data_IF_045496398597
#
_entry.id   IF_045496398597
#
_cell.length_a   1.000
_cell.length_b   1.000
_cell.length_c   1.000
_cell.angle_alpha   90.00
_cell.angle_beta   90.00
_cell.angle_gamma   90.00
#
_symmetry.space_group_name_H-M   'P 1'
#
loop_
_entity.id
_entity.type
_entity.pdbx_description
1 polymer ?
#
# COMPACT_ATOMS: atom_id res chain seq x y z
N UNK A 1 19.79 16.20 -6.65
CA UNK A 1 19.39 14.79 -5.33
C UNK A 1 17.86 14.83 -6.58
N UNK A 2 18.46 13.53 -6.67
CA UNK A 2 16.57 12.69 -7.82
C UNK A 2 15.97 12.40 -6.74
N UNK A 3 15.15 12.98 -7.46
CA UNK A 3 13.27 12.80 -7.26
C UNK A 3 13.33 11.52 -7.05
N UNK A 4 12.63 10.86 -6.09
CA UNK A 4 12.74 9.46 -5.78
C UNK A 4 10.88 8.66 -6.84
N UNK A 5 11.05 8.10 -7.40
CA UNK A 5 9.56 8.15 -8.03
C UNK A 5 8.94 6.97 -6.86
N UNK A 6 7.67 6.84 -7.37
CA UNK A 6 6.58 5.87 -6.62
C UNK A 6 6.85 4.42 -6.77
N UNK A 7 7.78 4.23 -8.39
CA UNK A 7 8.51 2.74 -8.24
C UNK A 7 9.86 2.67 -7.41
N UNK A 8 10.39 3.65 -7.43
CA UNK A 8 11.93 3.80 -6.03
C UNK A 8 11.00 3.34 -4.73
N UNK A 9 10.08 4.07 -4.29
CA UNK A 9 9.39 3.53 -2.87
C UNK A 9 8.96 2.25 -2.85
N UNK A 10 8.08 1.74 -3.78
CA UNK A 10 7.93 0.28 -4.25
C UNK A 10 9.49 -1.05 -4.17
N UNK A 11 10.15 -0.04 -4.68
CA UNK A 11 11.70 -1.14 -4.61
C UNK A 11 11.93 -0.59 -3.32
N UNK A 12 12.36 0.05 -2.27
CA UNK A 12 13.11 0.90 -1.57
C UNK A 12 12.48 0.39 -0.21
N UNK A 13 11.17 -0.71 -0.56
CA UNK A 13 10.40 -1.67 0.82
C UNK A 13 11.38 -3.12 0.71
N UNK A 14 12.28 -2.86 -0.22
CA UNK A 14 13.53 -3.83 -0.17
C UNK A 14 14.78 -3.03 0.37
N UNK A 15 15.03 -1.84 -0.36
CA UNK A 15 16.71 -1.67 -0.14
C UNK A 15 16.09 -0.23 1.20
N UNK A 16 15.56 0.12 1.62
CA UNK A 16 15.10 1.12 2.66
C UNK A 16 15.22 0.01 3.88
N UNK A 17 14.37 -1.02 3.71
CA UNK A 17 14.12 -2.10 4.70
C UNK A 17 15.83 -2.84 4.87
N UNK A 18 16.46 -2.80 3.93
CA UNK A 18 17.90 -3.49 4.07
C UNK A 18 19.01 -2.55 4.99
N UNK A 19 18.68 -1.44 4.18
CA UNK A 19 19.55 -0.01 4.86
C UNK A 19 18.91 0.09 6.65
N UNK A 20 17.96 -0.03 6.71
CA UNK A 20 17.29 -0.50 8.07
C UNK A 20 17.41 -1.07 9.02
N UNK A 21 17.77 -2.42 8.39
CA UNK A 21 18.01 -3.56 9.18
C UNK A 21 19.39 -3.35 9.58
N UNK A 22 20.29 -2.79 8.77
CA UNK A 22 21.92 -2.67 9.10
C UNK A 22 21.97 -1.79 10.23
N UNK A 23 20.89 -0.37 10.55
CA UNK A 23 21.03 -0.07 11.84
C UNK A 23 19.87 -0.25 12.85
N UNK A 24 19.28 -1.40 12.99
CA UNK A 24 18.83 -1.96 13.77
C UNK A 24 19.57 -3.05 13.98
N UNK A 25 20.52 -3.76 13.67
CA UNK A 25 21.81 -4.67 14.31
C UNK A 25 22.32 -4.43 15.42
N UNK A 26 21.96 -3.55 16.35
CA UNK A 26 22.63 -3.64 17.57
C UNK A 26 22.48 -4.85 18.60
N UNK A 27 23.10 -4.71 19.31
CA UNK A 27 23.98 -6.35 20.08
C UNK A 27 22.18 -6.61 20.86
N UNK A 28 21.12 -6.79 20.82
CA UNK A 28 19.80 -7.09 21.77
C UNK A 28 19.56 -8.65 20.75
N UNK A 29 19.49 -9.55 21.99
CA UNK A 29 18.64 -11.05 21.87
C UNK A 29 17.25 -10.88 20.77
N UNK A 30 17.40 -10.92 19.67
CA UNK A 30 16.93 -11.01 18.60
C UNK A 30 15.65 -12.35 19.26
N UNK A 31 14.60 -12.09 19.65
CA UNK A 31 12.91 -12.79 19.87
C UNK A 31 12.32 -12.65 18.56
N UNK A 32 11.84 -14.07 17.88
CA UNK A 32 11.18 -14.18 16.86
C UNK A 32 10.11 -13.38 16.39
N UNK A 33 9.72 -12.46 16.00
CA UNK A 33 8.50 -11.71 15.76
C UNK A 33 7.24 -12.40 15.54
N UNK A 34 6.32 -12.39 16.19
CA UNK A 34 4.99 -12.70 16.31
C UNK A 34 4.51 -13.06 14.91
N UNK A 35 4.02 -13.92 14.29
CA UNK A 35 3.47 -14.03 13.50
C UNK A 35 2.45 -13.17 12.58
N UNK A 36 2.43 -12.08 11.56
CA UNK A 36 1.87 -11.66 11.24
C UNK A 36 0.24 -11.78 11.38
N UNK A 37 -0.68 -10.72 11.91
CA UNK A 37 -1.65 -10.74 12.05
C UNK A 37 -2.35 -11.17 10.76
N UNK A 38 -3.64 -12.24 11.03
CA UNK A 38 -4.67 -12.73 10.08
C UNK A 38 -4.92 -10.96 8.94
N UNK A 39 -5.28 -11.41 7.88
CA UNK A 39 -5.71 -9.89 7.01
C UNK A 39 -7.42 -10.32 7.76
N UNK A 40 -7.59 -8.81 8.18
CA UNK A 40 -9.07 -8.40 9.09
C UNK A 40 -9.72 -8.90 7.89
N UNK A 41 -10.56 -9.49 8.37
CA UNK A 41 -12.01 -9.23 7.31
C UNK A 41 -12.65 -8.27 6.62
N UNK A 42 -12.48 -8.29 5.55
CA UNK A 42 -12.95 -6.84 4.52
C UNK A 42 -14.56 -5.83 4.99
N UNK A 43 -13.77 -4.51 5.41
CA UNK A 43 -14.98 -3.60 6.43
C UNK A 43 -16.02 -3.50 5.42
N UNK A 44 -17.66 -3.23 5.94
CA UNK A 44 -18.06 -2.18 4.51
C UNK A 44 -17.24 -0.90 4.07
N UNK A 45 -16.42 -0.95 4.65
CA UNK A 45 -15.92 1.14 4.34
C UNK A 45 -14.92 0.47 2.86
N UNK A 46 -14.43 -0.96 3.15
CA UNK A 46 -13.19 -1.16 2.24
C UNK A 46 -14.26 -1.66 1.00
N UNK A 47 -15.27 -2.29 1.07
CA UNK A 47 -16.55 -2.76 0.43
C UNK A 47 -16.56 -1.88 -0.53
N UNK A 48 -17.18 -0.47 -0.31
CA UNK A 48 -18.09 0.44 -0.53
C UNK A 48 -16.72 1.37 -1.51
N UNK A 49 -15.54 1.24 -1.32
CA UNK A 49 -14.62 1.77 -1.83
C UNK A 49 -14.10 1.05 -2.90
N UNK A 50 -14.06 0.13 -3.17
CA UNK A 50 -13.32 -0.86 -3.82
C UNK A 50 -14.70 -0.72 -5.23
N UNK A 51 -16.34 -0.61 -4.70
CA UNK A 51 -17.35 -0.44 -5.71
C UNK A 51 -17.29 0.81 -5.98
N UNK A 52 -16.97 1.86 -5.78
CA UNK A 52 -16.67 3.24 -6.54
C UNK A 52 -15.29 3.24 -7.17
N UNK A 53 -14.12 2.77 -6.54
CA UNK A 53 -13.10 2.52 -7.72
C UNK A 53 -13.38 1.48 -8.67
N UNK A 54 -14.31 0.72 -8.62
CA UNK A 54 -14.42 0.40 -9.95
C UNK A 54 -15.32 1.04 -11.22
N UNK A 55 -16.19 1.50 -10.54
CA UNK A 55 -17.70 2.39 -11.38
C UNK A 55 -16.35 3.28 -12.44
N UNK A 56 -15.06 3.87 -11.46
CA UNK A 56 -14.09 4.87 -12.54
C UNK A 56 -13.32 3.86 -13.22
N UNK A 57 -12.72 2.89 -12.97
CA UNK A 57 -12.20 1.94 -13.63
C UNK A 57 -12.83 1.43 -15.04
N UNK A 58 -14.29 0.79 -14.77
CA UNK A 58 -14.68 0.34 -16.16
C UNK A 58 -14.71 1.91 -16.61
N UNK A 59 -14.88 3.27 -16.67
CA UNK A 59 -14.89 4.29 -17.67
C UNK A 59 -13.56 4.58 -18.18
N UNK A 60 -12.86 3.86 -17.16
CA UNK A 60 -11.45 3.76 -18.25
C UNK A 60 -10.71 2.60 -18.73
N UNK A 61 -11.73 1.69 -18.40
CA UNK A 61 -11.16 0.69 -19.51
C UNK A 61 -11.82 0.70 -21.00
N UNK A 62 -13.53 1.25 -20.98
CA UNK A 62 -13.71 2.11 -22.22
C UNK A 62 -13.43 2.63 -22.92
N UNK A 63 -12.54 3.90 -21.94
CA UNK A 63 -11.47 4.01 -22.72
C UNK A 63 -10.05 3.85 -23.08
N UNK A 64 -9.73 2.43 -23.21
CA UNK A 64 -8.73 1.72 -23.39
C UNK A 64 -7.86 2.14 -22.43
N UNK A 65 -7.69 3.01 -21.58
CA UNK A 65 -6.57 3.51 -20.70
C UNK A 65 -6.28 2.10 -19.38
N UNK A 66 -7.05 0.93 -19.64
CA UNK A 66 -6.67 0.15 -18.45
C UNK A 66 -7.15 -1.17 -18.85
N UNK A 67 -6.41 -2.38 -18.72
CA UNK A 67 -6.54 -3.58 -19.84
C UNK A 67 -7.70 -4.63 -19.03
N UNK A 68 -7.99 -4.16 -17.83
CA UNK A 68 -9.04 -5.24 -17.46
C UNK A 68 -10.19 -4.44 -16.89
N UNK A 69 -11.67 -4.72 -17.18
CA UNK A 69 -12.54 -4.13 -16.91
C UNK A 69 -13.33 -3.39 -15.19
N UNK A 70 -12.24 -4.50 -14.61
CA UNK A 70 -13.02 -4.07 -13.07
C UNK A 70 -11.24 -4.53 -12.15
N UNK A 71 -11.14 -4.24 -11.22
CA UNK A 71 -10.43 -5.02 -9.99
C UNK A 71 -10.83 -6.34 -9.31
N UNK A 72 -10.57 -6.86 -9.17
CA UNK A 72 -10.77 -7.82 -8.09
C UNK A 72 -10.14 -7.26 -6.57
N UNK A 73 -11.17 -7.62 -5.61
CA UNK A 73 -10.45 -7.38 -4.17
C UNK A 73 -9.74 -8.51 -4.18
N UNK A 74 -8.57 -8.25 -3.18
CA UNK A 74 -7.63 -9.33 -2.87
C UNK A 74 -7.07 -8.96 -1.76
N UNK A 75 -6.97 -9.15 -0.57
CA UNK A 75 -5.96 -8.64 0.25
C UNK A 75 -4.62 -9.48 0.20
N UNK A 76 -4.08 -9.67 -0.43
CA UNK A 76 -2.81 -10.44 -0.58
C UNK A 76 -1.47 -9.64 -0.20
N UNK A 77 -2.21 -8.66 -1.17
CA UNK A 77 -1.05 -7.34 -1.17
C UNK A 77 -0.98 -5.84 0.25
N UNK A 78 -2.23 -6.56 1.08
CA UNK A 78 -2.64 -5.42 2.08
C UNK A 78 -1.31 -4.71 2.75
N UNK A 79 -0.81 -5.83 3.39
CA UNK A 79 0.56 -5.56 3.81
C UNK A 79 1.74 -4.72 3.56
N UNK A 80 1.47 -4.21 2.09
CA UNK A 80 2.38 -3.38 1.76
C UNK A 80 1.41 -2.24 2.20
N UNK A 81 0.48 -1.57 2.60
CA UNK A 81 -0.33 -0.15 2.65
C UNK A 81 -0.47 -0.28 4.03
N UNK A 82 -0.71 -1.71 4.72
CA UNK A 82 -0.97 -1.89 6.00
C UNK A 82 -0.10 -1.79 7.33
N UNK A 83 1.42 -1.56 6.96
CA UNK A 83 2.62 -1.85 7.74
C UNK A 83 2.53 0.20 7.68
N UNK A 84 2.48 0.91 7.17
CA UNK A 84 2.06 2.44 7.31
C UNK A 84 0.95 2.90 8.06
N UNK A 85 -0.07 2.25 7.22
CA UNK A 85 -1.41 2.40 8.06
C UNK A 85 -1.40 1.99 9.98
N UNK A 86 -0.71 1.13 10.04
CA UNK A 86 -0.56 0.92 11.19
C UNK A 86 0.51 1.92 12.38
N UNK A 87 0.80 2.55 11.60
CA UNK A 87 2.02 2.95 12.26
C UNK A 87 1.28 4.14 12.81
N UNK A 88 0.88 5.22 11.49
CA UNK A 88 -0.39 6.14 11.94
C UNK A 88 -1.33 5.89 12.49
N UNK A 89 -1.68 4.92 13.06
CA UNK A 89 -3.05 4.27 13.59
C UNK A 89 -2.58 4.52 15.46
N UNK A 90 -1.07 3.66 15.47
CA UNK A 90 -0.70 3.52 16.70
C UNK A 90 -0.31 5.43 17.34
N UNK A 91 0.66 5.57 16.35
CA UNK A 91 1.24 7.06 16.97
C UNK A 91 0.20 8.23 16.96
N UNK A 92 -1.22 7.93 16.47
CA UNK A 92 -2.53 8.55 16.16
C UNK A 92 -1.76 9.79 15.49
N UNK A 93 -1.49 9.83 14.64
CA UNK A 93 -0.59 11.36 14.07
C UNK A 93 -0.78 11.15 12.60
N UNK A 94 -0.75 11.98 11.54
CA UNK A 94 -0.01 11.78 10.77
C UNK A 94 -0.07 13.45 9.68
N UNK A 95 0.53 13.72 9.18
CA UNK A 95 2.28 13.24 8.83
C UNK A 95 2.99 13.06 9.74
N UNK A 96 3.79 11.52 10.05
CA UNK A 96 4.60 10.83 10.62
C UNK A 96 6.22 11.12 10.49
N UNK A 97 7.03 11.17 11.51
CA UNK A 97 8.51 10.63 10.68
C UNK A 97 8.87 9.26 11.45
N UNK A 98 9.21 8.74 10.85
CA UNK A 98 9.35 7.01 11.21
C UNK A 98 10.14 7.23 12.11
N UNK A 99 10.35 6.61 13.29
CA UNK A 99 10.73 6.20 14.23
C UNK A 99 11.43 4.57 15.07
N UNK A 100 12.43 4.23 14.95
CA UNK A 100 12.73 3.20 15.44
C UNK A 100 11.63 1.72 15.65
N UNK A 101 10.85 2.54 16.61
CA UNK A 101 9.76 1.57 17.24
C UNK A 101 8.68 1.02 16.21
N UNK A 102 8.73 1.90 14.85
CA UNK A 102 7.63 1.96 13.60
C UNK A 102 8.16 0.63 13.08
N UNK A 103 9.56 0.38 12.93
CA UNK A 103 9.87 -1.02 12.53
C UNK A 103 9.61 -1.83 13.00
N UNK A 104 9.44 -1.75 13.67
CA UNK A 104 8.74 -3.39 14.50
C UNK A 104 7.54 -3.59 13.89
N UNK A 105 6.56 -2.83 13.59
CA UNK A 105 5.12 -2.62 12.99
C UNK A 105 5.54 -3.10 11.41
N UNK A 106 6.13 -2.24 10.90
CA UNK A 106 6.46 -2.13 9.80
C UNK A 106 6.83 -3.96 9.32
N UNK A 107 8.16 -4.06 9.87
CA UNK A 107 8.95 -5.20 9.40
C UNK A 107 7.89 -6.59 9.74
N UNK A 108 6.95 -6.57 10.62
CA UNK A 108 5.84 -7.30 11.39
C UNK A 108 4.78 -8.03 10.09
N UNK A 109 4.89 -6.31 9.69
CA UNK A 109 3.28 -6.81 8.07
C UNK A 109 4.20 -7.07 7.06
N UNK A 110 5.21 -6.62 6.72
CA UNK A 110 5.92 -6.93 5.64
C UNK A 110 6.63 -8.20 5.35
N UNK A 111 6.78 -9.04 6.77
CA UNK A 111 7.03 -10.33 6.72
C UNK A 111 6.70 -11.44 6.20
N UNK A 112 7.17 -12.05 5.13
CA UNK A 112 7.37 -13.09 4.07
C UNK A 112 5.93 -12.32 2.88
N UNK A 113 5.87 -11.18 2.82
CA UNK A 113 4.95 -10.52 1.60
C UNK A 113 5.66 -10.65 0.68
N UNK A 114 6.78 -10.05 0.48
CA UNK A 114 7.65 -10.08 -1.23
C UNK A 114 7.35 -11.60 -1.63
N UNK A 115 8.21 -12.92 -0.62
CA UNK A 115 7.89 -14.22 -1.12
C UNK A 115 6.64 -14.32 -1.35
N UNK A 116 5.29 -14.03 -0.44
CA UNK A 116 4.31 -14.99 -0.94
C UNK A 116 3.83 -13.91 -2.77
N UNK A 117 4.06 -12.61 -2.92
CA UNK A 117 3.54 -11.88 -3.68
C UNK A 117 4.25 -12.30 -5.19
N UNK A 118 5.70 -13.18 -4.67
CA UNK A 118 6.73 -13.49 -6.12
C UNK A 118 6.10 -14.66 -6.27
N UNK A 119 5.80 -15.22 -4.91
CA UNK A 119 5.48 -17.01 -5.78
C UNK A 119 4.48 -17.27 -6.00
N UNK A 120 3.00 -16.33 -6.00
CA UNK A 120 1.75 -16.31 -6.16
C UNK A 120 1.23 -15.79 -7.88
N UNK A 121 1.90 -14.79 -7.42
CA UNK A 121 1.81 -13.79 -8.52
C UNK A 121 3.07 -13.04 -9.66
N UNK A 122 4.30 -13.47 -9.51
CA UNK A 122 5.23 -13.39 -9.78
C UNK A 122 6.51 -11.98 -9.71
N UNK A 123 7.17 -12.00 -10.06
CA UNK A 123 7.88 -10.53 -10.28
C UNK A 123 7.72 -9.74 -10.82
N UNK A 124 7.68 -8.81 -9.74
CA UNK A 124 7.50 -7.06 -10.01
C UNK A 124 5.83 -7.48 -10.42
N UNK A 125 5.12 -7.90 -9.50
CA UNK A 125 3.80 -8.01 -9.63
C UNK A 125 2.71 -6.70 -8.93
N UNK A 126 3.35 -5.98 -7.76
CA UNK A 126 2.76 -4.72 -7.65
C UNK A 126 3.01 -3.82 -8.71
N UNK A 127 2.01 -3.38 -8.93
CA UNK A 127 1.69 -2.18 -9.83
C UNK A 127 1.73 -0.50 -9.93
N UNK A 128 0.66 -0.54 -8.58
CA UNK A 128 0.52 0.64 -8.04
C UNK A 128 0.06 0.71 -7.05
N UNK A 129 0.49 2.63 -6.14
CA UNK A 129 -0.37 2.11 -4.49
C UNK A 129 -0.73 4.06 -4.50
N UNK A 130 -1.57 3.96 -4.11
CA UNK A 130 -2.41 5.78 -3.77
C UNK A 130 -2.67 5.67 -2.06
N UNK A 131 -2.95 6.55 -1.44
CA UNK A 131 -3.36 6.98 -0.21
C UNK A 131 -2.34 6.96 0.98
N UNK A 132 -1.11 6.97 0.73
CA UNK A 132 0.28 7.03 1.21
C UNK A 132 1.44 7.70 0.74
N UNK A 133 1.88 8.85 1.22
CA UNK A 133 3.14 10.00 0.25
C UNK A 133 4.46 9.06 0.43
N UNK A 134 5.02 9.31 -0.48
CA UNK A 134 6.70 8.72 -0.43
C UNK A 134 7.43 9.59 0.38
N UNK A 135 8.32 8.71 1.47
CA UNK A 135 8.79 9.40 2.24
C UNK A 135 9.39 10.51 1.89
N UNK A 136 9.95 11.57 2.54
CA UNK A 136 10.67 12.63 2.67
C UNK A 136 12.59 12.44 2.32
N UNK A 137 13.07 13.18 2.30
CA UNK A 137 14.54 12.90 2.62
C UNK A 137 14.84 12.91 4.41
N UNK A 138 13.91 13.43 5.19
CA UNK A 138 13.49 13.16 6.53
C UNK A 138 12.85 12.11 7.68
N UNK A 139 12.57 11.22 6.66
CA UNK A 139 11.66 10.15 6.98
C UNK A 139 10.67 10.22 7.35
N UNK A 140 9.49 11.39 6.32
CA UNK A 140 8.29 11.82 6.89
C UNK A 140 7.83 11.69 5.81
N UNK A 141 6.44 10.96 6.43
CA UNK A 141 5.24 10.12 5.67
C UNK A 141 3.95 10.51 6.06
N UNK A 142 2.92 10.63 4.97
CA UNK A 142 1.67 10.78 5.49
C UNK A 142 0.59 10.41 5.26
N UNK A 143 -0.86 10.11 5.40
CA UNK A 143 -1.73 9.55 4.36
C UNK A 143 -2.56 11.10 3.65
N UNK A 144 -2.85 10.92 2.48
CA UNK A 144 -2.51 11.88 1.44
C UNK A 144 -4.07 11.97 1.50
N UNK A 145 -5.06 10.83 1.60
CA UNK A 145 -6.33 10.66 0.80
C UNK A 145 -7.19 10.49 1.89
N UNK A 146 -8.37 11.76 2.31
CA UNK A 146 -9.23 11.19 3.78
C UNK A 146 -10.31 10.24 3.04
N UNK A 147 -10.86 9.49 3.74
CA UNK A 147 -12.28 8.17 2.75
C UNK A 147 -13.07 9.19 2.30
N UNK A 148 -13.58 9.05 1.44
CA UNK A 148 -14.69 9.49 0.69
C UNK A 148 -14.88 8.86 -0.66
N UNK A 149 -16.60 7.80 -0.90
CA UNK A 149 -16.48 7.67 -2.16
C UNK A 149 -17.15 8.74 -3.25
N UNK A 150 -17.41 9.59 -2.82
CA UNK A 150 -17.45 11.06 -4.22
C UNK A 150 -16.53 10.80 -5.51
N UNK A 151 -17.47 10.74 -6.28
CA UNK A 151 -17.30 10.90 -7.82
C UNK A 151 -15.77 11.60 -8.11
N UNK A 152 -15.75 12.69 -7.21
CA UNK A 152 -14.30 13.27 -7.90
C UNK A 152 -13.16 12.78 -6.85
N UNK A 153 -12.97 12.36 -5.34
CA UNK A 153 -12.20 12.14 -4.59
C UNK A 153 -11.96 10.66 -5.29
N UNK A 154 -12.64 9.73 -5.82
CA UNK A 154 -12.36 8.50 -6.19
C UNK A 154 -11.62 8.53 -7.47
N UNK A 155 -12.06 9.68 -8.24
CA UNK A 155 -11.27 9.90 -9.80
C UNK A 155 -9.95 10.34 -9.27
N UNK A 156 -9.54 11.12 -8.29
CA UNK A 156 -7.90 11.77 -8.13
C UNK A 156 -7.51 10.21 -7.34
N UNK A 157 -7.88 9.92 -6.48
CA UNK A 157 -7.06 8.88 -5.96
C UNK A 157 -7.43 7.46 -7.31
N UNK A 158 -8.05 7.23 -8.23
CA UNK A 158 -7.45 6.80 -9.26
C UNK A 158 -6.21 6.49 -10.30
N UNK A 159 -6.31 7.97 -10.20
CA UNK A 159 -5.41 8.65 -10.95
C UNK A 159 -4.21 8.67 -10.36
N UNK A 160 -3.77 8.65 -9.05
CA UNK A 160 -2.63 8.26 -8.41
C UNK A 160 -2.33 6.80 -8.67
N UNK A 161 -3.33 6.43 -8.22
CA UNK A 161 -2.72 4.24 -8.62
C UNK A 161 -2.72 4.17 -10.05
N UNK A 162 -3.09 4.85 -11.02
CA UNK A 162 -2.63 4.34 -12.32
C UNK A 162 -1.30 5.41 -12.68
N UNK A 163 -0.20 6.38 -11.56
CA UNK A 163 0.83 6.75 -11.88
C UNK A 163 2.01 6.13 -11.98
N UNK A 164 1.45 4.56 -12.40
CA UNK A 164 2.72 3.95 -12.83
C UNK A 164 2.19 3.06 -13.75
N UNK A 165 3.22 2.66 -14.96
CA UNK A 165 2.89 2.00 -16.20
C UNK A 165 2.43 0.97 -16.17
N UNK A 166 3.04 0.07 -15.05
CA UNK A 166 2.47 -1.02 -14.84
C UNK A 166 0.88 -1.26 -14.51
N UNK A 167 0.26 -0.03 -13.80
CA UNK A 167 -1.10 -0.28 -12.97
C UNK A 167 -2.09 -0.16 -14.05
N UNK A 168 -2.06 0.14 -15.21
CA UNK A 168 -2.69 0.06 -16.12
C UNK A 168 -3.32 -1.53 -16.50
N UNK A 169 -2.26 -2.40 -16.13
CA UNK A 169 -2.52 -4.07 -16.75
C UNK A 169 -2.97 -4.40 -14.97
N UNK A 170 -3.37 -3.87 -13.74
CA UNK A 170 -3.54 -4.07 -12.77
C UNK A 170 -5.06 -5.16 -12.87
N UNK A 171 -4.78 -6.70 -11.96
CA UNK A 171 -5.85 -7.44 -12.08
C UNK A 171 -6.72 -7.62 -10.40
N UNK A 172 -5.91 -7.01 -9.76
CA UNK A 172 -6.48 -7.20 -8.36
C UNK A 172 -5.66 -5.96 -7.90
N UNK A 173 -7.01 -5.86 -6.33
CA UNK A 173 -6.89 -4.40 -5.68
C UNK A 173 -7.04 -5.31 -3.79
N UNK A 174 -5.61 -4.44 -3.56
CA UNK A 174 -5.92 -4.32 -1.59
C UNK A 174 -6.14 -3.18 -1.32
N UNK A 175 -6.88 -2.58 -0.26
CA UNK A 175 -7.30 -1.91 0.51
C UNK A 175 -7.32 -2.11 1.83
N UNK A 176 -6.71 -0.98 2.19
CA UNK A 176 -7.05 -0.41 3.95
C UNK A 176 -7.35 1.08 4.39
N UNK A 177 -8.04 0.70 5.53
CA UNK A 177 -8.35 2.31 5.47
C UNK A 177 -8.32 2.30 6.75
N UNK A 178 -7.17 3.09 7.47
CA UNK A 178 -6.35 3.64 8.90
C UNK A 178 -7.40 4.81 8.71
N UNK A 179 -7.89 4.51 10.24
CA UNK A 179 -8.31 5.63 11.56
C UNK A 179 -7.46 6.50 12.42
N UNK A 180 -7.20 7.47 12.15
CA UNK A 180 -5.88 8.75 12.74
C UNK A 180 -7.09 9.71 13.01
N UNK A 181 -6.82 9.74 14.15
CA UNK A 181 -7.76 11.18 15.06
C UNK A 181 -8.77 11.10 15.08
N UNK A 182 -9.87 10.07 15.02
CA UNK A 182 -11.04 9.44 14.50
C UNK A 182 -11.49 9.72 12.83
N UNK A 183 -10.59 10.04 11.87
CA UNK A 183 -10.55 10.25 10.75
C UNK A 183 -10.12 9.51 9.37
N UNK A 184 -10.81 8.86 9.03
CA UNK A 184 -10.71 7.43 7.50
C UNK A 184 -9.87 8.19 6.75
N UNK A 185 -8.89 7.40 6.67
CA UNK A 185 -8.58 7.41 4.95
C UNK A 185 -8.52 6.31 4.03
N UNK A 186 -8.33 6.57 2.81
CA UNK A 186 -7.87 5.39 1.80
C UNK A 186 -6.95 5.42 1.39
N UNK A 187 -6.43 3.79 1.62
CA UNK A 187 -5.00 3.54 1.17
C UNK A 187 -5.36 2.31 0.07
N UNK A 188 -4.74 2.05 -0.66
CA UNK A 188 -4.64 1.06 -1.74
C UNK A 188 -3.43 0.42 -2.86
N UNK A 189 -3.21 -0.47 -2.85
CA UNK A 189 -2.60 -1.28 -3.91
C UNK A 189 -2.46 -1.72 -4.95
N UNK A 190 -2.66 -1.73 -6.16
CA UNK A 190 -3.06 -2.26 -7.32
C UNK A 190 -1.97 -3.37 -7.86
N UNK A 191 -2.27 -4.56 -8.07
CA UNK A 191 -1.67 -5.90 -8.52
C UNK A 191 -1.82 -6.38 -9.68
N UNK A 192 -0.84 -7.16 -10.25
CA UNK A 192 -1.21 -8.18 -11.54
C UNK A 192 -0.54 -9.42 -11.14
N UNK A 193 -1.33 -10.50 -11.87
CA UNK A 193 -0.57 -11.98 -11.78
C UNK A 193 0.31 -12.11 -13.08
N UNK A 194 1.34 -11.96 -13.20
CA UNK A 194 2.20 -12.02 -13.93
C UNK A 194 2.75 -13.40 -13.89
N UNK A 195 2.38 -14.58 -13.60
CA UNK A 195 2.14 -15.95 -13.41
C UNK A 195 1.31 -16.90 -15.11
N UNK A 196 0.33 -15.71 -15.57
CA UNK A 196 -1.10 -15.67 -15.81
C UNK A 196 -0.78 -15.82 -17.15
#
# INVERSE_FOLDING_TARGET
MKELNRRAFLTLTGAAVAMMALAACGDEPYAPPAPPAPPAPTTSKEAELVAAINKVWKEKYDAKAVVHEQLTLNQDAVGAIRCYGRVFEEANETPHTLKDPDHKIIFGELNGLEDKILNKYGKDSLAGMAGISEPSPDMVVALEDAYSCEDTAVRTFVAKLLNNSNSAKAEFISIYCPVVQGKTYMTAVVFRNNKA
#
